data_IF_509180140488
#
_entry.id   IF_509180140488
#
_cell.length_a   1.000
_cell.length_b   1.000
_cell.length_c   1.000
_cell.angle_alpha   90.00
_cell.angle_beta   90.00
_cell.angle_gamma   90.00
#
_symmetry.space_group_name_H-M   'P 1'
#
loop_
_entity.id
_entity.type
_entity.pdbx_description
1 polymer ?
#
# COMPACT_ATOMS: atom_id res chain seq x y z
N UNK A 1 -1.81 -4.51 4.83
CA UNK A 1 -2.91 -4.12 4.32
C UNK A 1 -3.94 -5.27 4.49
N UNK A 2 -5.51 -4.48 4.85
CA UNK A 2 -6.16 -5.08 4.54
C UNK A 2 -7.34 -4.24 4.03
N UNK A 3 -7.96 -4.99 3.23
CA UNK A 3 -9.00 -4.29 2.55
C UNK A 3 -10.27 -5.61 2.85
N UNK A 4 -11.75 -4.79 2.75
CA UNK A 4 -12.94 -5.39 3.32
C UNK A 4 -13.77 -5.16 2.18
N UNK A 5 -14.31 -6.01 1.35
CA UNK A 5 -15.93 -5.26 0.94
C UNK A 5 -17.42 -6.09 1.57
N UNK A 6 -18.16 -5.14 1.20
CA UNK A 6 -19.39 -5.50 1.90
C UNK A 6 -19.84 -6.55 1.99
N UNK A 7 -19.49 -7.34 1.02
CA UNK A 7 -19.62 -9.26 0.95
C UNK A 7 -18.70 -9.82 -0.28
N UNK A 8 -18.60 -10.86 -0.58
CA UNK A 8 -17.90 -11.58 -1.08
C UNK A 8 -17.39 -10.81 -2.38
N UNK A 9 -16.13 -11.11 -3.06
CA UNK A 9 -16.20 -10.97 -4.65
C UNK A 9 -15.03 -12.05 -4.72
N UNK A 10 -14.80 -11.78 -6.17
CA UNK A 10 -13.70 -12.43 -7.16
C UNK A 10 -13.32 -11.41 -8.06
N UNK A 11 -12.23 -11.94 -8.72
CA UNK A 11 -11.61 -10.78 -9.57
C UNK A 11 -10.52 -10.24 -9.25
N UNK A 12 -10.83 -9.62 -8.39
CA UNK A 12 -9.76 -9.03 -7.20
C UNK A 12 -8.41 -9.68 -6.98
N UNK A 13 -7.35 -8.64 -7.82
CA UNK A 13 -5.42 -8.85 -7.55
C UNK A 13 -4.95 -7.50 -7.33
N UNK A 14 -3.61 -7.91 -6.97
CA UNK A 14 -2.79 -6.37 -6.71
C UNK A 14 -3.03 -5.96 -7.90
N UNK A 15 -2.81 -5.83 -9.65
CA UNK A 15 -2.74 -5.08 -10.42
C UNK A 15 -3.90 -4.09 -10.69
N UNK A 16 -5.07 -4.62 -9.37
CA UNK A 16 -6.18 -3.15 -9.13
C UNK A 16 -5.74 -2.80 -8.21
N UNK A 17 -4.56 -2.45 -7.64
CA UNK A 17 -4.13 -1.72 -7.19
C UNK A 17 -3.12 -1.13 -7.15
N UNK A 18 -3.04 0.62 -6.59
CA UNK A 18 -1.68 1.54 -6.69
C UNK A 18 -1.05 1.50 -5.55
N UNK A 19 0.06 1.27 -5.71
CA UNK A 19 0.84 1.33 -4.20
C UNK A 19 1.77 2.29 -4.14
N UNK A 20 1.80 3.41 -4.32
CA UNK A 20 2.97 4.50 -3.53
C UNK A 20 4.07 3.84 -2.90
N UNK A 21 5.14 4.45 -3.26
CA UNK A 21 6.52 3.91 -2.54
C UNK A 21 6.87 2.67 -2.01
N UNK A 22 6.21 1.56 -2.23
CA UNK A 22 6.50 0.48 -1.99
C UNK A 22 5.66 -0.63 -2.66
N UNK A 23 5.90 -1.86 -2.29
CA UNK A 23 4.97 -3.55 -3.29
C UNK A 23 4.42 -3.93 -1.50
N UNK A 24 3.10 -4.76 -2.70
CA UNK A 24 2.65 -5.57 -1.71
C UNK A 24 2.93 -7.00 -1.95
N UNK A 25 3.06 -7.97 -0.73
CA UNK A 25 2.63 -9.46 -1.29
C UNK A 25 1.23 -9.69 -2.33
N UNK A 26 1.25 -11.11 -2.76
CA UNK A 26 0.29 -11.31 -3.04
C UNK A 26 -1.41 -11.28 -2.13
N UNK A 27 -2.12 -10.33 -2.45
CA UNK A 27 -3.41 -10.70 -1.65
C UNK A 27 -4.04 -11.79 -1.94
N UNK A 28 -4.35 -12.39 -0.20
CA UNK A 28 -5.29 -13.76 -0.09
C UNK A 28 -6.62 -13.16 0.74
N UNK A 29 -7.28 -14.22 0.41
CA UNK A 29 -8.67 -14.19 1.61
C UNK A 29 -8.79 -15.37 1.78
N UNK A 30 -9.42 -15.48 3.48
CA UNK A 30 -9.66 -17.03 3.99
C UNK A 30 -10.84 -16.85 4.29
N UNK A 31 -11.86 -16.06 3.97
CA UNK A 31 -13.46 -15.79 4.26
C UNK A 31 -13.81 -15.72 2.80
N UNK A 32 -13.52 -16.57 1.67
CA UNK A 32 -14.51 -16.95 0.56
C UNK A 32 -14.23 -15.39 -0.30
N UNK A 33 -13.71 -14.27 0.09
CA UNK A 33 -13.26 -13.20 -0.64
C UNK A 33 -13.98 -11.74 -0.28
N UNK A 34 -14.40 -11.54 1.40
CA UNK A 34 -14.44 -10.72 2.01
C UNK A 34 -13.62 -10.16 2.77
N UNK A 35 -12.55 -10.70 3.33
CA UNK A 35 -11.25 -9.60 3.45
C UNK A 35 -10.07 -10.30 3.31
N UNK A 36 -9.44 -9.59 2.30
CA UNK A 36 -7.85 -9.49 1.56
C UNK A 36 -7.22 -8.89 2.42
N UNK A 37 -5.95 -9.77 2.63
CA UNK A 37 -4.64 -9.28 3.20
C UNK A 37 -3.87 -9.48 2.52
N UNK A 38 -2.65 -8.44 2.73
CA UNK A 38 -1.28 -8.58 2.17
C UNK A 38 -0.29 -7.63 2.89
N UNK A 39 1.43 -8.11 3.11
CA UNK A 39 1.91 -7.08 3.55
C UNK A 39 2.36 -6.27 2.55
N UNK A 40 2.30 -4.77 3.28
CA UNK A 40 3.29 -3.52 2.73
C UNK A 40 5.17 -3.47 3.07
N UNK A 41 5.45 -3.35 2.02
CA UNK A 41 7.05 -3.39 1.95
C UNK A 41 7.35 -1.89 1.72
N UNK A 42 7.85 -0.99 2.15
CA UNK A 42 7.96 0.12 1.72
C UNK A 42 9.17 0.44 1.21
N UNK A 43 9.82 1.16 0.44
CA UNK A 43 10.89 0.97 -0.62
C UNK A 43 12.00 1.98 0.94
N UNK A 44 13.17 1.12 0.05
CA UNK A 44 14.01 2.24 1.12
C UNK A 44 14.44 3.61 0.85
N UNK A 45 15.11 4.62 1.85
CA UNK A 45 15.23 5.72 1.43
C UNK A 45 14.21 6.43 1.34
N UNK A 46 13.06 6.30 1.45
CA UNK A 46 11.85 7.37 1.57
C UNK A 46 11.60 8.00 2.46
N UNK A 47 11.03 9.40 2.76
CA UNK A 47 10.83 9.95 3.57
C UNK A 47 9.24 10.61 3.06
N UNK A 48 8.25 10.31 3.37
CA UNK A 48 7.09 10.94 2.72
C UNK A 48 5.79 10.57 3.67
N UNK A 49 5.15 11.75 4.25
CA UNK A 49 3.93 11.86 4.61
C UNK A 49 2.61 11.77 4.25
N UNK A 50 2.33 11.65 2.84
CA UNK A 50 1.28 11.28 1.85
C UNK A 50 1.44 10.36 1.07
N UNK A 51 1.15 9.28 1.75
CA UNK A 51 0.90 8.13 1.00
C UNK A 51 -0.75 7.17 0.65
N UNK A 52 -1.15 7.04 -0.13
CA UNK A 52 -2.59 6.58 -0.22
C UNK A 52 -2.43 5.41 -1.46
N UNK A 53 -2.88 4.14 -1.12
CA UNK A 53 -3.35 3.01 -1.54
C UNK A 53 -4.40 3.17 -2.50
N UNK A 54 -4.74 3.13 -3.71
CA UNK A 54 -6.00 3.29 -4.60
C UNK A 54 -6.02 2.19 -4.78
N UNK A 55 -7.60 1.11 -4.36
CA UNK A 55 -8.06 0.13 -5.18
C UNK A 55 -9.23 0.67 -6.34
N UNK A 56 -8.77 0.25 -7.76
CA UNK A 56 -9.46 0.23 -8.82
C UNK A 56 -10.67 -0.94 -8.82
N UNK A 57 -12.16 -0.52 -8.50
CA UNK A 57 -13.27 -1.24 -8.28
C UNK A 57 -13.48 -2.40 -9.74
N UNK A 58 -13.00 -2.14 -10.86
CA UNK A 58 -13.38 -2.44 -12.23
C UNK A 58 -13.04 -3.51 -12.40
N UNK A 59 -12.33 -4.26 -11.60
CA UNK A 59 -11.25 -5.66 -11.64
C UNK A 59 -12.12 -6.21 -10.41
N UNK A 60 -13.29 -5.88 -9.75
CA UNK A 60 -13.79 -6.59 -8.62
C UNK A 60 -15.36 -7.01 -9.05
N UNK A 61 -15.69 -8.37 -9.01
CA UNK A 61 -16.69 -8.68 -8.90
C UNK A 61 -17.54 -9.26 -8.34
N UNK A 62 -18.81 -9.38 -7.94
CA UNK A 62 -19.46 -10.16 -6.85
C UNK A 62 -19.53 -11.45 -7.47
N UNK A 63 -20.49 -12.02 -6.46
CA UNK A 63 -20.84 -13.33 -6.82
C UNK A 63 -21.95 -13.71 -7.70
N UNK A 64 -22.61 -12.34 -8.01
CA UNK A 64 -23.62 -12.42 -9.18
C UNK A 64 -23.01 -12.31 -10.52
N UNK A 65 -21.73 -11.58 -10.72
CA UNK A 65 -21.01 -11.06 -11.89
C UNK A 65 -21.20 -9.93 -11.90
N UNK A 66 -21.82 -9.04 -11.49
CA UNK A 66 -21.66 -7.76 -11.38
C UNK A 66 -20.36 -6.79 -11.09
N UNK A 67 -19.77 -6.10 -12.03
CA UNK A 67 -18.57 -5.41 -12.01
C UNK A 67 -18.50 -4.16 -11.10
N UNK A 68 -17.68 -4.09 -10.38
CA UNK A 68 -17.76 -2.66 -9.63
C UNK A 68 -16.73 -1.47 -10.33
N UNK A 69 -17.24 -0.44 -9.51
CA UNK A 69 -16.85 1.22 -10.13
C UNK A 69 -16.39 1.78 -9.38
N UNK A 70 -15.41 2.64 -10.28
CA UNK A 70 -14.86 3.97 -9.46
C UNK A 70 -13.58 3.42 -8.96
N UNK A 71 -13.53 4.07 -7.67
CA UNK A 71 -11.93 3.63 -6.91
C UNK A 71 -12.44 3.92 -5.62
N UNK A 72 -11.55 3.31 -4.49
CA UNK A 72 -11.65 3.29 -3.27
C UNK A 72 -10.30 3.69 -2.52
N UNK A 73 -10.06 4.19 -2.04
CA UNK A 73 -8.86 4.65 -1.67
C UNK A 73 -8.82 4.56 0.23
N UNK A 74 -7.16 4.19 0.53
CA UNK A 74 -6.75 3.74 2.06
C UNK A 74 -6.92 5.22 2.88
N UNK A 75 -6.84 4.90 3.91
CA UNK A 75 -6.41 6.14 4.72
C UNK A 75 -5.10 6.42 4.27
N UNK A 76 -4.90 7.95 4.80
CA UNK A 76 -3.29 8.35 4.54
C UNK A 76 -2.26 7.59 5.50
N UNK A 77 -1.30 7.14 5.09
CA UNK A 77 0.16 6.65 5.79
C UNK A 77 1.76 7.13 5.70
N UNK A 78 3.01 7.78 6.79
CA UNK A 78 3.81 8.37 6.35
C UNK A 78 4.48 6.92 6.50
N UNK A 79 5.89 7.45 5.48
CA UNK A 79 6.74 6.36 5.25
C UNK A 79 8.49 6.97 5.78
N UNK A 80 9.15 6.19 6.63
CA UNK A 80 10.42 7.36 7.03
C UNK A 80 11.37 5.98 7.13
N UNK A 81 11.68 5.55 5.85
CA UNK A 81 12.72 4.38 5.78
C UNK A 81 14.21 5.24 5.14
N UNK A 82 14.60 6.36 5.39
CA UNK A 82 15.46 6.95 5.39
C UNK A 82 16.07 7.14 6.35
N UNK A 83 17.55 6.37 5.82
CA UNK A 83 18.39 6.20 7.48
C UNK A 83 19.26 7.74 7.79
N UNK A 84 18.89 8.51 9.31
CA UNK A 84 19.59 9.61 9.74
C UNK A 84 21.35 10.01 9.10
N UNK A 85 21.10 10.87 8.73
CA UNK A 85 22.98 11.24 8.11
C UNK A 85 23.51 12.29 9.38
N UNK A 86 24.66 11.90 10.06
CA UNK A 86 25.44 12.41 11.02
C UNK A 86 26.77 13.01 10.47
N UNK A 87 27.00 14.19 10.31
CA UNK A 87 28.32 14.70 9.71
C UNK A 87 29.39 15.49 11.32
N UNK A 88 29.94 14.86 11.41
CA UNK A 88 31.15 15.47 12.48
C UNK A 88 32.05 16.59 11.40
N UNK A 89 32.59 17.65 11.97
CA UNK A 89 33.56 18.33 10.93
C UNK A 89 34.67 19.00 12.50
N UNK A 90 35.77 18.40 12.59
CA UNK A 90 36.40 18.92 13.59
C UNK A 90 36.84 20.09 13.07
N UNK A 91 37.28 21.17 13.33
CA UNK A 91 38.12 22.66 12.92
C UNK A 91 39.75 22.25 13.75
N UNK A 92 40.65 22.31 13.26
CA UNK A 92 41.78 22.29 13.91
C UNK A 92 42.00 23.94 13.55
N UNK A 93 42.17 24.53 14.45
CA UNK A 93 42.45 25.84 13.99
C UNK A 93 44.24 26.76 14.65
N UNK A 94 44.72 25.52 15.18
CA UNK A 94 46.31 25.44 16.39
C UNK A 94 46.94 25.62 14.87
N UNK A 95 47.84 26.91 14.45
CA UNK A 95 48.65 27.12 13.89
C UNK A 95 49.84 28.05 14.68
#
# INVERSE_FOLDING_TARGET
VTITFSEAVSGFTNADLSVPNGTLSTVSSSDGGVTWTATYTPNANVADTTNVITLNNTGVNDLAGNIGSGTTDSGNFTIATQQPTATVVVADSAL
#
